data_IF_986128710625
#
_entry.id   IF_986128710625
#
_cell.length_a   1.000
_cell.length_b   1.000
_cell.length_c   1.000
_cell.angle_alpha   90.00
_cell.angle_beta   90.00
_cell.angle_gamma   90.00
#
_symmetry.space_group_name_H-M   'P 1'
#
loop_
_entity.id
_entity.type
_entity.pdbx_description
1 polymer ?
#
# COMPACT_ATOMS: atom_id res chain seq x y z
N UNK A 1 2.36 -25.94 -8.74
CA UNK A 1 2.15 -24.95 -9.97
C UNK A 1 1.60 -23.34 -9.97
N UNK A 2 1.79 -22.84 -11.07
CA UNK A 2 1.95 -21.29 -11.18
C UNK A 2 1.74 -20.51 -10.07
N UNK A 3 2.33 -18.88 -10.42
CA UNK A 3 2.94 -18.55 -11.35
C UNK A 3 3.92 -17.19 -10.96
N UNK A 4 4.76 -17.06 -11.31
CA UNK A 4 5.75 -16.06 -11.16
C UNK A 4 4.80 -14.83 -11.36
N UNK A 5 4.34 -13.74 -10.55
CA UNK A 5 3.74 -12.84 -10.71
C UNK A 5 4.65 -11.67 -11.02
N UNK A 6 4.98 -11.20 -11.57
CA UNK A 6 5.31 -9.87 -12.51
C UNK A 6 5.87 -8.55 -11.72
N UNK A 7 6.30 -8.86 -10.03
CA UNK A 7 6.24 -7.82 -8.72
C UNK A 7 5.61 -6.75 -8.57
N UNK A 8 4.41 -6.74 -9.14
CA UNK A 8 3.32 -6.13 -8.94
C UNK A 8 2.55 -6.43 -7.50
N UNK A 9 3.01 -5.52 -6.26
CA UNK A 9 1.60 -5.92 -5.40
C UNK A 9 0.80 -4.84 -5.43
N UNK A 10 -0.59 -5.40 -4.92
CA UNK A 10 -1.88 -4.75 -4.93
C UNK A 10 -2.14 -4.64 -3.49
N UNK A 11 -3.20 -3.53 -3.51
CA UNK A 11 -3.65 -3.33 -2.14
C UNK A 11 -5.51 -3.57 -2.52
N UNK A 12 -6.11 -4.10 -1.84
CA UNK A 12 -7.29 -4.33 -1.78
C UNK A 12 -8.09 -4.17 -0.42
N UNK A 13 -9.75 -4.17 -0.85
CA UNK A 13 -10.28 -3.63 0.26
C UNK A 13 -11.49 -4.49 0.61
N UNK A 14 -11.95 -4.17 1.79
CA UNK A 14 -13.15 -4.59 2.31
C UNK A 14 -13.57 -4.04 3.46
N UNK A 15 -15.49 -4.06 3.13
CA UNK A 15 -15.98 -3.24 4.20
C UNK A 15 -15.93 -4.19 5.50
N UNK A 16 -16.62 -3.13 6.39
CA UNK A 16 -16.46 -3.35 7.87
C UNK A 16 -17.93 -2.79 8.44
N UNK A 17 -18.20 -3.02 9.85
CA UNK A 17 -19.07 -2.44 10.03
C UNK A 17 -18.35 -1.97 11.45
N UNK A 18 -18.59 -0.65 12.07
CA UNK A 18 -18.43 0.13 13.31
C UNK A 18 -19.46 1.26 13.29
N UNK A 19 -20.11 0.99 14.84
CA UNK A 19 -21.02 1.71 15.55
C UNK A 19 -22.15 2.53 14.37
N UNK A 20 -22.94 1.10 13.54
CA UNK A 20 -23.84 1.39 12.56
C UNK A 20 -23.26 1.84 11.18
N UNK A 21 -21.92 2.39 10.94
CA UNK A 21 -21.85 2.53 9.75
C UNK A 21 -20.46 1.96 9.10
N UNK A 22 -20.90 1.41 7.55
CA UNK A 22 -19.83 0.80 7.36
C UNK A 22 -18.60 1.72 6.54
N UNK A 23 -17.58 1.14 6.51
CA UNK A 23 -16.27 1.67 5.74
C UNK A 23 -15.19 0.31 5.39
N UNK A 24 -14.63 1.13 4.33
CA UNK A 24 -13.62 0.82 3.75
C UNK A 24 -12.40 0.43 4.79
N UNK A 25 -11.99 -1.10 4.61
CA UNK A 25 -10.48 -1.38 5.38
C UNK A 25 -9.12 -1.58 4.41
N UNK A 26 -8.51 -1.00 3.92
CA UNK A 26 -7.05 -1.01 3.44
C UNK A 26 -6.44 -2.28 3.30
N UNK A 27 -5.52 -2.89 2.83
CA UNK A 27 -4.98 -4.17 3.11
C UNK A 27 -4.13 -4.66 1.78
N UNK A 28 -3.05 -5.47 2.15
CA UNK A 28 -1.99 -6.12 1.03
C UNK A 28 -2.02 -8.02 1.79
N UNK A 29 -2.32 -8.64 1.12
CA UNK A 29 -2.32 -9.92 0.97
C UNK A 29 -0.85 -10.31 0.72
N UNK A 30 -0.61 -11.45 1.11
CA UNK A 30 0.86 -11.83 1.22
C UNK A 30 1.32 -12.87 2.07
N UNK A 31 2.04 -14.25 1.27
CA UNK A 31 2.69 -15.29 1.70
C UNK A 31 4.13 -14.95 2.29
N UNK A 32 4.36 -15.40 3.88
CA UNK A 32 5.59 -14.86 4.35
C UNK A 32 6.25 -16.14 4.92
N UNK A 33 6.96 -16.98 4.18
CA UNK A 33 8.12 -18.74 4.58
C UNK A 33 6.37 -19.39 4.66
N UNK A 34 5.06 -19.81 4.19
CA UNK A 34 4.26 -20.54 3.99
C UNK A 34 3.31 -19.86 4.82
N UNK A 35 3.31 -18.48 5.88
CA UNK A 35 2.13 -18.21 6.26
C UNK A 35 1.25 -16.95 5.62
N UNK A 36 0.41 -17.02 5.42
CA UNK A 36 -0.65 -16.08 4.84
C UNK A 36 -0.56 -14.90 5.83
N UNK A 37 -0.08 -13.46 5.25
CA UNK A 37 0.03 -12.52 5.86
C UNK A 37 -1.38 -11.66 5.43
N UNK A 38 -1.89 -10.71 6.23
CA UNK A 38 -2.76 -9.57 6.05
C UNK A 38 -1.93 -7.94 6.55
N UNK A 39 -1.15 -7.44 5.79
CA UNK A 39 -0.81 -6.15 6.08
C UNK A 39 -1.84 -4.75 5.67
N UNK A 40 -2.37 -4.14 6.80
CA UNK A 40 -3.59 -3.25 6.79
C UNK A 40 -2.80 -1.63 6.27
N UNK A 41 -3.09 -1.15 5.47
CA UNK A 41 -2.43 0.56 5.06
C UNK A 41 -3.32 1.12 5.37
N UNK A 42 -3.11 2.45 5.42
CA UNK A 42 -3.60 3.72 5.96
C UNK A 42 -3.38 5.17 5.05
N UNK A 43 -4.16 5.67 4.63
CA UNK A 43 -3.62 7.46 4.49
C UNK A 43 -3.00 7.73 5.79
N UNK A 44 -2.06 8.66 5.15
CA UNK A 44 -1.19 9.73 6.40
C UNK A 44 -2.38 10.29 7.02
N UNK A 45 -3.34 11.04 6.95
CA UNK A 45 -4.42 11.61 7.37
C UNK A 45 -6.13 11.22 7.18
N UNK A 46 -6.91 11.97 8.15
CA UNK A 46 -8.31 11.33 7.33
C UNK A 46 -8.88 11.33 6.72
N UNK A 47 -8.41 12.50 5.69
CA UNK A 47 -9.05 13.02 4.39
C UNK A 47 -8.12 12.24 3.15
N UNK A 48 -7.11 11.79 3.35
CA UNK A 48 -6.77 10.73 2.47
C UNK A 48 -7.57 9.54 2.01
N UNK A 49 -8.72 9.19 3.02
CA UNK A 49 -9.66 7.81 3.12
C UNK A 49 -10.48 8.24 1.67
N UNK A 50 -10.61 9.55 1.22
CA UNK A 50 -11.65 10.31 0.33
C UNK A 50 -10.83 10.28 -1.08
N UNK A 51 -9.35 10.45 -0.85
CA UNK A 51 -8.49 10.05 -2.28
C UNK A 51 -8.54 8.80 -2.46
N UNK A 52 -8.25 7.80 -1.33
CA UNK A 52 -8.27 6.32 -1.84
C UNK A 52 -9.54 5.86 -2.15
N UNK A 53 -10.57 6.06 -1.89
CA UNK A 53 -12.08 5.80 -2.76
C UNK A 53 -12.29 6.03 -3.98
N UNK A 54 -11.53 7.40 -4.46
CA UNK A 54 -11.53 7.86 -5.68
C UNK A 54 -10.49 7.31 -6.60
N UNK A 55 -9.14 6.69 -6.01
CA UNK A 55 -8.12 5.92 -6.60
C UNK A 55 -8.90 4.44 -6.99
N UNK A 56 -10.12 3.84 -5.62
CA UNK A 56 -10.01 2.38 -5.83
C UNK A 56 -11.35 2.57 -7.27
N UNK A 57 -12.32 3.81 -6.55
CA UNK A 57 -13.15 3.78 -7.65
C UNK A 57 -14.22 2.59 -7.28
N UNK A 58 -14.85 1.80 -8.40
CA UNK A 58 -15.88 1.03 -8.13
C UNK A 58 -14.85 -0.42 -8.27
N UNK A 59 -13.58 -0.35 -7.74
CA UNK A 59 -13.11 -1.30 -8.04
C UNK A 59 -12.84 -1.97 -6.61
N UNK A 60 -12.21 -3.35 -6.43
CA UNK A 60 -11.97 -3.91 -5.42
C UNK A 60 -10.51 -4.03 -4.85
N UNK A 61 -9.99 -3.54 -5.99
CA UNK A 61 -8.20 -3.58 -5.79
C UNK A 61 -7.66 -2.76 -6.55
N UNK A 62 -6.59 -1.81 -5.97
CA UNK A 62 -5.36 -1.33 -6.95
C UNK A 62 -3.68 -1.19 -6.96
N UNK A 63 -3.27 -1.04 -7.51
CA UNK A 63 -1.34 -0.78 -7.51
C UNK A 63 -1.25 -0.46 -6.48
N UNK A 64 -0.31 -1.26 -5.85
CA UNK A 64 0.96 -0.49 -4.91
C UNK A 64 2.12 0.13 -5.41
N UNK A 65 2.60 0.99 -6.09
CA UNK A 65 3.77 1.80 -6.05
C UNK A 65 4.48 2.14 -5.13
N UNK A 66 5.55 1.63 -5.05
CA UNK A 66 6.79 1.77 -4.41
C UNK A 66 7.67 3.05 -5.12
N UNK A 67 7.93 3.91 -4.51
CA UNK A 67 8.77 5.56 -4.69
C UNK A 67 9.75 5.32 -3.81
N UNK A 68 10.99 4.68 -4.32
CA UNK A 68 12.12 4.62 -3.50
C UNK A 68 12.93 6.27 -3.04
N UNK A 69 13.19 6.65 -2.29
CA UNK A 69 13.88 7.75 -1.43
C UNK A 69 15.28 7.55 -1.12
N UNK A 70 16.18 8.86 -1.10
CA UNK A 70 17.38 8.85 -0.60
C UNK A 70 17.08 9.85 0.21
N UNK A 71 17.45 10.19 1.64
CA UNK A 71 17.25 11.72 2.25
C UNK A 71 19.26 11.45 2.59
N UNK A 72 19.96 12.34 2.28
CA UNK A 72 21.11 12.72 2.62
C UNK A 72 21.06 13.82 3.85
N UNK A 73 21.48 13.34 4.99
CA UNK A 73 21.38 14.65 6.17
C UNK A 73 22.90 15.42 6.26
N UNK A 74 22.55 16.31 5.98
CA UNK A 74 24.01 17.16 5.81
C UNK A 74 24.73 17.63 6.73
N UNK A 75 23.75 17.61 8.08
CA UNK A 75 24.75 17.52 9.03
C UNK A 75 25.60 16.90 9.49
N UNK A 76 24.78 15.73 9.70
CA UNK A 76 25.61 14.31 9.65
C UNK A 76 26.17 13.38 9.37
N UNK A 77 26.21 13.60 7.82
CA UNK A 77 26.80 12.61 6.92
C UNK A 77 25.80 11.90 6.85
N UNK A 78 24.99 11.29 7.55
CA UNK A 78 24.13 9.84 7.27
C UNK A 78 23.31 9.94 6.10
N UNK A 79 23.34 8.89 5.31
CA UNK A 79 22.18 8.53 4.02
C UNK A 79 20.93 7.83 4.73
N UNK A 80 19.91 8.04 4.60
CA UNK A 80 18.72 7.53 4.85
C UNK A 80 17.61 7.26 3.33
N UNK A 81 17.84 5.72 3.16
CA UNK A 81 17.29 5.44 1.78
C UNK A 81 16.19 4.23 2.43
N UNK A 82 15.26 4.72 1.67
CA UNK A 82 13.46 3.77 1.59
C UNK A 82 12.92 3.82 0.78
N UNK A 83 11.73 3.09 1.00
CA UNK A 83 10.48 3.25 0.11
C UNK A 83 9.16 4.33 0.57
N UNK A 84 9.23 5.17 0.17
CA UNK A 84 7.16 5.17 -0.04
C UNK A 84 6.54 4.64 -0.34
N UNK A 85 5.14 4.62 -0.32
CA UNK A 85 4.33 3.66 -0.64
C UNK A 85 3.18 5.11 -1.83
N UNK A 86 2.78 4.68 -2.63
CA UNK A 86 1.53 4.97 -2.72
C UNK A 86 0.39 3.78 -3.41
N UNK A 87 -0.63 3.75 -3.44
CA UNK A 87 -1.80 3.03 -4.32
C UNK A 87 -1.99 4.29 -5.79
N UNK A 88 -2.29 3.19 -6.70
CA UNK A 88 -2.43 4.02 -7.93
C UNK A 88 -3.46 3.09 -9.01
N UNK A 89 -4.16 4.03 -9.82
CA UNK A 89 -5.36 3.07 -10.59
C UNK A 89 -5.09 4.26 -12.02
N UNK A 90 -5.12 3.53 -13.01
CA UNK A 90 -5.50 4.28 -14.45
C UNK A 90 -6.82 4.15 -14.54
N UNK A 91 -7.61 5.67 -14.87
CA UNK A 91 -8.98 5.69 -15.65
C UNK A 91 -9.00 4.85 -17.08
N UNK A 92 -10.42 5.11 -17.78
CA UNK A 92 -10.88 4.77 -18.81
C UNK A 92 -9.97 6.10 -20.04
N UNK A 93 -9.23 7.25 -19.93
CA UNK A 93 -8.94 8.43 -20.29
C UNK A 93 -7.56 7.95 -20.10
N UNK A 94 -7.15 7.92 -19.53
CA UNK A 94 -5.18 7.43 -18.82
C UNK A 94 -4.63 8.22 -17.98
N UNK A 95 -5.94 9.25 -17.36
CA UNK A 95 -6.01 9.71 -15.96
C UNK A 95 -5.14 8.73 -14.95
N UNK A 96 -4.07 9.40 -13.86
CA UNK A 96 -3.39 8.42 -13.41
C UNK A 96 -4.17 8.98 -11.85
N UNK A 97 -4.44 8.26 -11.21
CA UNK A 97 -5.37 8.82 -9.93
C UNK A 97 -4.24 8.12 -8.24
N UNK A 98 -4.14 8.66 -7.98
CA UNK A 98 -2.73 8.11 -6.67
C UNK A 98 -3.19 8.79 -5.30
N UNK A 99 -2.56 7.54 -4.35
CA UNK A 99 -2.87 8.40 -3.26
C UNK A 99 -1.80 7.87 -2.11
N UNK A 100 -0.66 8.32 -1.26
CA UNK A 100 -0.28 8.49 -0.63
C UNK A 100 -0.68 7.28 0.56
N UNK A 101 0.07 6.16 0.75
CA UNK A 101 -0.27 5.36 1.77
C UNK A 101 0.96 4.88 3.15
N UNK A 102 0.60 4.19 4.20
CA UNK A 102 1.76 4.46 5.06
C UNK A 102 0.89 2.94 6.03
N UNK A 103 2.14 1.77 6.46
CA UNK A 103 1.38 0.67 7.34
C UNK A 103 0.82 1.09 8.38
N UNK A 104 -0.17 0.85 8.79
CA UNK A 104 -0.78 1.32 10.09
C UNK A 104 -0.34 1.42 11.36
N UNK A 105 0.19 -0.48 11.67
CA UNK A 105 1.20 -0.39 12.24
C UNK A 105 2.71 -0.98 12.46
N UNK A 106 3.58 -0.86 13.03
CA UNK A 106 5.10 -1.19 13.28
C UNK A 106 4.62 -2.79 12.74
N UNK A 107 3.84 -3.65 13.27
CA UNK A 107 3.61 -5.08 12.75
C UNK A 107 3.64 -5.29 11.33
N UNK A 108 2.91 -4.37 10.65
CA UNK A 108 2.10 -4.02 9.54
C UNK A 108 3.78 -3.54 8.58
N UNK A 109 4.75 -2.33 9.29
CA UNK A 109 5.61 -2.05 8.30
C UNK A 109 6.79 -3.40 8.47
N UNK A 110 6.52 -3.92 9.21
CA UNK A 110 7.72 -4.98 8.92
C UNK A 110 7.23 -6.16 8.14
N UNK A 111 6.01 -6.29 7.97
CA UNK A 111 5.36 -7.70 6.91
C UNK A 111 5.60 -6.88 5.43
N UNK A 112 5.27 -5.81 5.34
CA UNK A 112 5.18 -5.00 4.38
C UNK A 112 6.57 -5.15 3.77
N UNK A 113 7.33 -4.53 4.75
CA UNK A 113 9.41 -4.75 4.13
C UNK A 113 9.43 -5.91 3.69
N UNK A 114 8.83 -7.49 4.48
CA UNK A 114 9.69 -8.62 3.91
C UNK A 114 8.57 -8.87 2.71
N UNK A 115 7.16 -8.79 2.63
CA UNK A 115 6.33 -8.67 1.19
C UNK A 115 7.55 -7.86 -0.07
N UNK A 116 7.74 -6.70 -0.30
CA UNK A 116 8.31 -5.79 -0.91
C UNK A 116 9.70 -6.55 -1.04
N UNK A 117 10.50 -6.74 -0.25
CA UNK A 117 12.35 -7.48 -0.71
C UNK A 117 11.98 -8.82 -1.36
N UNK A 118 10.43 -9.17 -1.56
CA UNK A 118 10.39 -10.69 -2.75
C UNK A 118 9.65 -10.32 -3.92
N UNK A 119 8.89 -9.16 -3.61
CA UNK A 119 8.42 -8.82 -5.22
C UNK A 119 9.95 -7.46 -6.04
N UNK A 120 10.41 -7.24 -5.40
CA UNK A 120 11.82 -6.65 -5.88
C UNK A 120 13.17 -7.94 -6.45
#
# INVERSE_FOLDING_TARGET
MAKNNNGKIFVERETFEKNGRTFFSYFIKGVIRGKDVKVAVVPPDKGGYTVLDIVFGNEMSAELILKPYEIKDEATGRVIAGNSYAVQSVDEDGEIYECSVKPYRNSDKALLAMLVKRAA
#
